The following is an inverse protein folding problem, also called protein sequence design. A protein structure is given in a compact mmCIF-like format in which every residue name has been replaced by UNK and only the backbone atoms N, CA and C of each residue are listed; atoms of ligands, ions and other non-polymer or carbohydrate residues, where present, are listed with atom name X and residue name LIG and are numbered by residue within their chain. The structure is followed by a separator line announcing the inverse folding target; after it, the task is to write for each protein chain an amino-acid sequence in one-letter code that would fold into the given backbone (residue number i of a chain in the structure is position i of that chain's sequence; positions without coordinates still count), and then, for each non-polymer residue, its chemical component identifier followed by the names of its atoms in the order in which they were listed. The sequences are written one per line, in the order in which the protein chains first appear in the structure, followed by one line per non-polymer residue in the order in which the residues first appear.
data_IF_837647092240
#
_entry.id   IF_837647092240
#
_cell.length_a   1.000
_cell.length_b   1.000
_cell.length_c   1.000
_cell.angle_alpha   90.00
_cell.angle_beta   90.00
_cell.angle_gamma   90.00
#
_symmetry.space_group_name_H-M   'P 1'
#
loop_
_entity.id
_entity.type
_entity.pdbx_description
1 polymer ?
#
# COMPACT_ATOMS: atom_id res chain seq x y z
N UNK A 1 -2.19 -5.38 13.33
CA UNK A 1 -3.01 -6.63 12.84
C UNK A 1 -3.94 -7.77 14.18
N UNK A 2 -5.12 -7.08 14.26
CA UNK A 2 -6.00 -7.33 15.30
C UNK A 2 -6.51 -8.43 14.59
N UNK A 3 -6.66 -8.16 13.23
CA UNK A 3 -7.69 -9.60 12.48
C UNK A 3 -7.08 -11.01 11.98
N UNK A 4 -5.51 -11.03 12.86
CA UNK A 4 -4.85 -12.25 12.37
C UNK A 4 -4.48 -12.67 13.91
N UNK A 5 -5.52 -12.25 14.61
CA UNK A 5 -4.57 -13.22 16.12
C UNK A 5 -5.47 -14.24 16.06
N UNK A 6 -4.01 -15.14 17.01
CA UNK A 6 -3.03 -15.04 17.99
C UNK A 6 -1.89 -15.03 16.60
N UNK A 7 -1.79 -15.12 15.67
CA UNK A 7 -0.63 -15.27 14.94
C UNK A 7 0.88 -14.22 14.92
N UNK A 8 -0.29 -13.17 14.74
CA UNK A 8 0.29 -11.52 14.33
C UNK A 8 0.90 -11.23 16.80
N UNK A 9 0.61 -12.00 17.28
CA UNK A 9 0.84 -11.90 18.91
C UNK A 9 2.52 -12.36 18.60
N UNK A 10 2.45 -13.37 17.73
CA UNK A 10 3.52 -14.09 17.89
C UNK A 10 4.87 -13.41 16.71
N UNK A 11 4.22 -13.29 16.00
CA UNK A 11 4.66 -13.08 14.22
C UNK A 11 4.78 -11.51 13.59
N UNK A 12 5.32 -10.41 13.75
CA UNK A 12 5.09 -9.34 12.92
C UNK A 12 4.23 -10.09 11.59
N UNK A 13 3.09 -8.87 11.66
CA UNK A 13 2.24 -9.52 10.41
C UNK A 13 3.11 -9.41 8.95
N UNK A 14 4.55 -8.28 8.65
CA UNK A 14 5.43 -9.08 7.28
C UNK A 14 5.66 -10.48 7.20
N UNK A 15 5.93 -10.90 8.14
CA UNK A 15 6.93 -12.26 8.49
C UNK A 15 6.10 -13.44 8.89
N UNK A 16 4.37 -13.10 8.10
CA UNK A 16 3.42 -14.46 8.31
C UNK A 16 3.79 -15.04 6.76
N UNK A 17 3.82 -16.50 7.51
CA UNK A 17 4.38 -17.36 6.08
C UNK A 17 3.32 -17.30 5.14
N UNK A 18 3.51 -17.74 3.72
CA UNK A 18 2.06 -17.92 3.06
C UNK A 18 3.40 -18.84 1.86
N UNK A 19 2.70 -19.86 2.09
CA UNK A 19 3.30 -21.46 1.17
C UNK A 19 5.49 -21.29 2.11
N UNK A 20 6.13 -20.79 1.28
CA UNK A 20 7.50 -21.36 1.62
C UNK A 20 8.11 -20.15 1.39
N UNK A 21 7.65 -19.07 1.43
CA UNK A 21 8.39 -17.65 1.89
C UNK A 21 7.44 -16.90 2.34
N UNK A 22 7.78 -15.49 3.34
CA UNK A 22 6.66 -14.46 3.73
C UNK A 22 6.51 -13.63 2.90
N UNK A 23 5.55 -13.29 3.33
CA UNK A 23 4.25 -12.16 2.66
C UNK A 23 5.33 -10.80 2.15
N UNK A 24 6.05 -10.24 2.67
CA UNK A 24 7.21 -9.66 2.29
C UNK A 24 8.24 -10.00 1.44
N UNK A 25 8.33 -11.33 1.96
CA UNK A 25 9.56 -11.71 0.34
C UNK A 25 8.99 -11.57 -0.51
N UNK A 26 7.92 -12.24 -1.08
CA UNK A 26 6.95 -12.36 -2.13
C UNK A 26 6.38 -11.27 -2.74
N UNK A 27 6.40 -10.12 -1.90
CA UNK A 27 6.32 -8.46 -2.27
C UNK A 27 7.45 -7.88 -3.34
N UNK A 28 8.66 -8.34 -2.29
CA UNK A 28 10.20 -7.72 -2.43
C UNK A 28 10.50 -8.22 -3.62
N UNK A 29 10.18 -10.01 -3.55
CA UNK A 29 10.72 -11.05 -5.06
C UNK A 29 9.79 -10.07 -6.48
N UNK A 30 8.72 -9.31 -6.27
CA UNK A 30 7.56 -8.78 -7.73
C UNK A 30 8.45 -7.94 -7.94
N UNK A 31 9.01 -6.89 -7.06
CA UNK A 31 9.73 -5.68 -6.93
C UNK A 31 11.53 -5.99 -7.83
N UNK A 32 12.03 -6.97 -7.21
CA UNK A 32 13.18 -7.48 -8.17
C UNK A 32 12.92 -7.59 -9.31
N UNK A 33 12.06 -8.76 -9.64
CA UNK A 33 11.75 -8.94 -10.87
C UNK A 33 11.68 -7.62 -12.29
N UNK A 34 11.50 -6.32 -11.63
CA UNK A 34 11.27 -5.11 -12.18
C UNK A 34 12.66 -4.72 -12.42
N UNK A 35 13.49 -5.14 -11.51
CA UNK A 35 14.88 -4.71 -11.36
C UNK A 35 14.86 -3.57 -10.36
N UNK A 36 13.62 -3.42 -9.40
CA UNK A 36 13.48 -2.22 -8.13
C UNK A 36 14.68 -2.92 -6.57
N UNK A 37 15.82 -2.89 -6.65
CA UNK A 37 16.13 -3.66 -5.71
C UNK A 37 16.75 -2.92 -3.93
N UNK A 38 16.20 -1.85 -4.26
CA UNK A 38 16.65 -1.09 -3.26
C UNK A 38 15.10 -0.70 -1.92
N UNK A 39 15.14 -1.22 -1.02
CA UNK A 39 13.89 -1.10 -0.22
C UNK A 39 14.33 -0.52 1.40
N UNK A 40 13.18 0.65 1.28
CA UNK A 40 13.21 1.12 2.65
C UNK A 40 12.00 0.76 3.54
N UNK A 41 12.31 0.04 4.72
CA UNK A 41 11.39 -0.81 5.60
C UNK A 41 11.19 0.28 6.64
N UNK A 42 10.17 0.90 6.97
CA UNK A 42 9.44 1.35 7.99
C UNK A 42 9.17 0.40 9.28
N UNK A 43 9.80 0.78 10.50
CA UNK A 43 9.78 -0.08 11.28
C UNK A 43 9.52 0.33 12.64
N UNK A 44 8.54 -0.08 13.44
CA UNK A 44 8.03 0.21 14.86
C UNK A 44 8.09 -1.03 15.99
N UNK A 45 7.11 -1.71 16.35
CA UNK A 45 6.75 -2.73 16.66
C UNK A 45 7.67 -4.30 16.09
N UNK A 46 8.11 -4.74 16.79
CA UNK A 46 8.69 -5.84 16.27
C UNK A 46 9.61 -5.38 15.38
N UNK A 47 10.13 -4.50 15.12
CA UNK A 47 11.46 -4.04 14.82
C UNK A 47 12.69 -5.25 14.50
N UNK A 48 13.07 -5.10 15.65
CA UNK A 48 14.38 -6.28 16.09
C UNK A 48 14.08 -7.60 15.35
N UNK A 49 12.97 -8.11 15.35
CA UNK A 49 13.05 -9.55 14.42
C UNK A 49 12.64 -9.39 13.35
N UNK A 50 12.26 -8.58 12.57
CA UNK A 50 11.95 -7.95 11.28
C UNK A 50 13.55 -8.06 10.97
N UNK A 51 14.24 -7.14 11.21
CA UNK A 51 16.04 -7.27 10.59
C UNK A 51 16.47 -8.59 11.30
N UNK A 52 16.51 -8.91 12.17
CA UNK A 52 17.25 -10.57 12.19
C UNK A 52 16.72 -11.20 11.18
N UNK A 53 15.61 -11.13 10.80
CA UNK A 53 14.65 -12.31 9.89
C UNK A 53 15.67 -12.22 8.53
N UNK A 54 15.72 -10.65 8.01
CA UNK A 54 16.54 -10.38 6.65
C UNK A 54 17.95 -10.28 7.07
N UNK A 55 18.50 -10.53 8.10
CA UNK A 55 20.34 -10.53 8.41
C UNK A 55 20.37 -12.45 8.03
N UNK A 56 19.06 -13.10 8.72
CA UNK A 56 19.34 -14.43 8.02
C UNK A 56 19.31 -15.03 6.90
N UNK A 57 18.02 -14.40 6.53
CA UNK A 57 18.08 -14.58 5.03
C UNK A 57 18.98 -14.42 4.04
N UNK A 58 19.98 -13.86 4.48
CA UNK A 58 21.53 -13.06 3.66
C UNK A 58 21.32 -13.30 2.12
N UNK A 59 20.23 -12.47 1.82
CA UNK A 59 19.58 -12.60 0.64
C UNK A 59 21.17 -10.96 -0.32
N UNK A 60 21.63 -11.48 -1.45
CA UNK A 60 22.44 -10.88 -2.12
C UNK A 60 21.18 -9.25 -3.13
N UNK A 61 19.68 -10.01 -2.72
CA UNK A 61 19.07 -9.40 -3.84
C UNK A 61 18.75 -8.43 -3.59
N UNK A 62 18.04 -8.04 -2.18
CA UNK A 62 17.62 -7.10 -1.71
C UNK A 62 18.79 -6.42 -0.72
N UNK A 63 18.19 -4.59 -1.29
CA UNK A 63 19.30 -3.84 -0.29
C UNK A 63 18.36 -3.03 0.73
N UNK A 64 18.54 -3.42 1.72
CA UNK A 64 17.40 -3.33 2.97
C UNK A 64 17.81 -2.04 3.59
N UNK A 65 17.13 -1.11 3.64
CA UNK A 65 17.77 -0.26 4.73
C UNK A 65 16.21 0.35 5.98
N UNK A 66 16.19 0.21 6.97
CA UNK A 66 15.43 0.10 7.84
C UNK A 66 15.45 2.04 8.56
N UNK A 67 13.98 1.66 8.36
CA UNK A 67 14.00 3.60 9.15
C UNK A 67 12.81 3.32 10.27
N UNK A 68 13.70 3.56 11.57
CA UNK A 68 12.90 3.20 13.07
C UNK A 68 12.21 4.70 13.17
N UNK A 69 10.77 3.99 13.40
CA UNK A 69 9.98 5.24 13.64
C UNK A 69 9.68 5.41 15.38
N UNK A 70 9.98 6.42 15.67
CA UNK A 70 9.76 6.83 17.31
C UNK A 70 8.47 6.30 17.74
N UNK A 71 7.67 7.01 16.80
CA UNK A 71 5.93 7.03 17.48
C UNK A 71 5.20 6.18 16.08
N UNK A 72 3.95 5.92 16.22
CA UNK A 72 3.21 5.51 15.14
C UNK A 72 3.31 6.77 14.44
N UNK A 73 3.47 6.86 13.04
CA UNK A 73 3.56 8.18 12.01
C UNK A 73 2.48 7.47 10.74
N UNK A 74 1.73 6.50 11.11
CA UNK A 74 0.55 6.43 9.78
C UNK A 74 1.29 6.22 8.43
N UNK A 75 0.39 5.88 7.39
CA UNK A 75 0.89 5.21 6.37
C UNK A 75 1.82 6.47 5.44
N UNK A 76 1.75 7.18 5.65
CA UNK A 76 2.42 8.77 5.36
C UNK A 76 3.65 9.42 5.76
N UNK A 77 3.05 9.51 6.95
CA UNK A 77 3.90 10.29 7.83
C UNK A 77 5.34 9.88 8.23
N UNK A 78 5.49 8.86 8.07
CA UNK A 78 7.10 7.99 7.91
C UNK A 78 8.16 7.93 7.09
N UNK A 79 7.20 8.21 5.90
CA UNK A 79 7.45 8.90 4.76
C UNK A 79 8.64 10.41 4.24
N UNK A 80 8.28 11.35 5.62
CA UNK A 80 9.03 12.20 5.81
C UNK A 80 10.53 11.61 6.10
N UNK A 81 10.73 10.81 6.85
CA UNK A 81 12.45 9.92 6.97
C UNK A 81 13.12 9.69 5.88
N UNK A 82 12.19 9.71 4.56
CA UNK A 82 13.11 9.73 3.34
C UNK A 82 13.40 10.81 2.71
N UNK A 83 12.74 11.64 3.25
CA UNK A 83 13.30 13.51 2.09
C UNK A 83 14.81 13.51 1.43
N UNK A 84 15.90 13.15 2.87
CA UNK A 84 17.03 13.40 1.83
C UNK A 84 17.72 12.02 1.76
N UNK A 85 16.75 10.90 1.37
CA UNK A 85 17.37 9.94 0.95
C UNK A 85 16.78 9.27 -0.39
N UNK A 86 15.84 9.71 -0.98
CA UNK A 86 14.72 9.49 -2.14
C UNK A 86 14.89 10.91 -2.88
N UNK A 87 15.47 10.38 -4.35
CA UNK A 87 15.75 11.46 -4.99
C UNK A 87 15.21 10.79 -6.30
N UNK A 88 14.76 9.55 -6.70
CA UNK A 88 13.65 9.78 -7.92
C UNK A 88 12.38 9.14 -7.64
N UNK A 89 11.66 8.63 -8.49
CA UNK A 89 10.46 8.17 -8.54
C UNK A 89 10.61 6.68 -7.56
N UNK A 90 9.69 6.84 -7.06
CA UNK A 90 9.37 5.10 -5.82
C UNK A 90 8.00 4.95 -5.65
N UNK A 91 8.06 3.68 -5.55
CA UNK A 91 6.84 2.87 -4.94
C UNK A 91 6.75 2.71 -3.09
N UNK A 92 5.43 2.96 -2.95
CA UNK A 92 5.13 2.60 -1.91
C UNK A 92 4.40 1.72 -2.02
N UNK A 93 4.32 0.51 -0.54
CA UNK A 93 3.24 -0.51 -0.70
C UNK A 93 3.30 -0.85 0.76
N UNK A 94 1.96 -1.11 1.24
CA UNK A 94 1.55 -1.58 2.53
C UNK A 94 2.48 -3.40 2.62
N UNK A 95 2.85 -3.82 3.22
CA UNK A 95 3.61 -4.71 3.93
C UNK A 95 3.13 -6.05 4.21
N UNK A 96 1.34 -5.84 3.40
CA UNK A 96 0.56 -7.37 4.00
C UNK A 96 -0.46 -7.58 2.56
N UNK A 97 -0.02 -6.74 1.59
CA UNK A 97 -0.71 -6.97 0.50
C UNK A 97 0.15 -7.29 -1.17
N UNK A 98 -0.49 -8.38 -1.72
CA UNK A 98 0.33 -8.83 -2.82
C UNK A 98 -0.72 -8.44 -3.77
N UNK A 99 -0.06 -7.71 -4.83
CA UNK A 99 -0.71 -7.39 -6.00
C UNK A 99 0.18 -8.01 -7.28
N UNK A 100 -0.87 -8.82 -7.97
CA UNK A 100 -0.46 -9.96 -9.19
C UNK A 100 -0.63 -9.13 -10.23
N UNK A 101 -0.06 -7.86 -11.16
CA UNK A 101 -0.02 -7.10 -11.75
C UNK A 101 1.66 -6.67 -12.48
N UNK A 102 1.59 -6.04 -13.60
CA UNK A 102 2.83 -5.52 -14.33
C UNK A 102 3.31 -4.56 -13.34
N UNK A 103 4.33 -4.13 -12.39
CA UNK A 103 4.83 -3.50 -12.17
C UNK A 103 5.68 -2.54 -13.14
N UNK A 104 6.08 -3.22 -13.82
CA UNK A 104 6.65 -2.05 -14.97
C UNK A 104 5.82 -1.27 -15.58
N UNK A 105 4.36 -1.56 -15.95
CA UNK A 105 3.18 -1.14 -16.90
C UNK A 105 2.95 -0.24 -16.10
N UNK A 106 2.68 -0.41 -14.55
CA UNK A 106 2.58 0.71 -13.92
C UNK A 106 3.26 2.06 -13.27
N UNK A 107 4.44 1.89 -13.69
CA UNK A 107 5.58 3.03 -13.37
C UNK A 107 5.51 3.41 -14.62
N UNK A 108 5.02 2.79 -15.90
CA UNK A 108 5.84 3.32 -17.29
C UNK A 108 4.23 4.49 -17.24
N UNK A 109 3.06 3.95 -16.84
CA UNK A 109 1.85 4.71 -16.18
C UNK A 109 2.07 5.80 -15.94
N UNK A 110 2.67 5.66 -14.46
CA UNK A 110 3.11 6.86 -14.13
C UNK A 110 4.05 7.82 -15.04
N UNK A 111 4.64 7.57 -15.57
CA UNK A 111 5.77 8.64 -16.10
C UNK A 111 5.38 9.14 -17.41
N UNK A 112 4.43 8.22 -18.14
CA UNK A 112 3.97 8.91 -19.34
C UNK A 112 2.54 9.58 -19.10
N UNK A 113 2.04 9.66 -18.06
CA UNK A 113 0.91 11.00 -17.55
C UNK A 113 1.56 11.54 -16.81
N UNK A 114 3.08 11.54 -16.54
CA UNK A 114 3.08 13.07 -16.05
C UNK A 114 2.87 13.07 -14.16
N UNK A 115 2.57 12.24 -13.87
CA UNK A 115 1.84 12.23 -12.35
C UNK A 115 2.86 12.15 -11.03
N UNK A 116 2.25 13.00 -10.52
CA UNK A 116 3.22 13.63 -8.91
C UNK A 116 2.81 12.17 -8.28
N UNK A 117 1.39 11.30 -8.22
CA UNK A 117 1.39 10.54 -7.33
C UNK A 117 -0.07 9.63 -8.12
N UNK A 118 0.38 8.20 -8.23
CA UNK A 118 -0.45 7.27 -8.97
C UNK A 118 -0.62 6.56 -7.58
N UNK A 119 -1.98 6.11 -7.31
CA UNK A 119 -2.35 5.00 -6.72
C UNK A 119 -2.60 3.57 -7.51
N UNK A 120 -2.92 2.81 -7.83
CA UNK A 120 -3.17 1.55 -7.86
C UNK A 120 -4.23 0.71 -7.19
N UNK A 121 -5.78 0.81 -7.86
CA UNK A 121 -6.96 0.51 -7.51
C UNK A 121 -6.98 -0.96 -7.73
N UNK A 122 -7.94 -2.22 -7.59
CA UNK A 122 -8.12 -2.92 -7.73
C UNK A 122 -9.82 -2.92 -7.66
N UNK A 123 -10.59 -3.88 -8.65
CA UNK A 123 -11.80 -3.64 -8.93
C UNK A 123 -12.57 -4.61 -8.00
N UNK A 124 -13.41 -4.53 -6.98
CA UNK A 124 -14.12 -5.38 -6.14
C UNK A 124 -15.29 -5.45 -6.35
N UNK A 125 -15.74 -6.60 -6.72
CA UNK A 125 -17.38 -7.18 -6.75
C UNK A 125 -18.23 -7.41 -5.88
N UNK A 126 -19.36 -7.19 -5.27
CA UNK A 126 -20.33 -7.70 -4.07
C UNK A 126 -21.58 -8.14 -4.80
N UNK A 127 -21.98 -9.11 -5.06
CA UNK A 127 -23.04 -9.64 -5.28
C UNK A 127 -23.96 -9.33 -4.10
N UNK A 128 -25.14 -9.02 -4.61
CA UNK A 128 -26.51 -8.19 -3.55
C UNK A 128 -27.21 -9.98 -4.01
N UNK A 129 -27.67 -10.57 -2.52
CA UNK A 129 -28.12 -12.03 -3.02
C UNK A 129 -29.76 -11.85 -3.26
N UNK A 130 -30.17 -10.36 -3.14
CA UNK A 130 -31.61 -10.26 -3.00
C UNK A 130 -32.02 -9.38 -4.65
N UNK A 131 -33.54 -9.26 -5.01
CA UNK A 131 -33.86 -8.02 -6.01
C UNK A 131 -33.75 -6.89 -4.88
N UNK A 132 -33.16 -5.83 -5.82
CA UNK A 132 -33.00 -4.21 -5.41
C UNK A 132 -33.97 -3.27 -6.09
N UNK A 133 -34.49 -2.17 -5.36
CA UNK A 133 -35.45 -1.59 -5.73
C UNK A 133 -35.15 -0.02 -5.16
N UNK A 134 -35.39 0.78 -6.81
CA UNK A 134 -35.21 2.43 -6.58
C UNK A 134 -36.82 2.85 -6.19
N UNK A 135 -36.47 4.02 -5.20
CA UNK A 135 -38.02 4.15 -4.79
C UNK A 135 -37.78 5.88 -5.74
N UNK A 136 -38.94 6.81 -6.41
CA UNK A 136 -39.07 7.79 -6.30
C UNK A 136 -39.26 8.62 -4.72
N UNK A 137 -39.81 9.82 -4.62
CA UNK A 137 -40.61 10.79 -3.89
C UNK A 137 -42.10 9.84 -3.37
N UNK A 138 -42.19 9.79 -2.64
CA UNK A 138 -43.83 8.99 -2.27
C UNK A 138 -43.70 7.67 -2.46
N UNK A 139 -42.62 6.91 -2.53
CA UNK A 139 -42.24 5.38 -2.56
C UNK A 139 -42.31 5.07 -4.26
N UNK A 140 -42.76 5.20 -5.12
CA UNK A 140 -43.39 5.03 -6.47
C UNK A 140 -41.83 4.13 -6.67
N UNK A 141 -42.24 3.26 -8.07
CA UNK A 141 -41.08 2.39 -8.10
C UNK A 141 -40.62 2.82 -9.13
N UNK A 142 -39.21 2.96 -9.35
CA UNK A 142 -38.35 3.65 -10.36
C UNK A 142 -37.47 2.84 -10.92
N UNK A 143 -36.79 1.83 -10.59
CA UNK A 143 -35.99 0.61 -10.88
C UNK A 143 -36.23 -0.57 -9.97
N UNK A 144 -36.15 -1.51 -10.52
CA UNK A 144 -35.62 -2.53 -9.73
C UNK A 144 -34.50 -4.02 -10.78
N UNK A 145 -33.95 -4.91 -9.97
CA UNK A 145 -32.69 -5.21 -10.51
C UNK A 145 -32.89 -6.31 -9.54
N UNK A 146 -32.77 -7.87 -10.49
CA UNK A 146 -32.65 -8.97 -9.49
C UNK A 146 -31.38 -9.59 -9.35
N UNK A 147 -30.76 -9.77 -8.62
CA UNK A 147 -29.72 -10.08 -7.83
C UNK A 147 -28.26 -9.25 -8.53
N UNK A 148 -28.35 -7.64 -8.65
CA UNK A 148 -27.30 -7.25 -8.83
C UNK A 148 -25.76 -6.75 -8.23
N UNK A 149 -24.85 -6.93 -9.13
CA UNK A 149 -23.18 -6.85 -8.83
C UNK A 149 -23.23 -5.61 -8.62
N UNK A 150 -22.64 -5.35 -7.43
CA UNK A 150 -21.81 -3.88 -7.18
C UNK A 150 -20.38 -3.68 -7.21
N UNK A 151 -20.19 -3.46 -8.01
CA UNK A 151 -18.48 -3.13 -8.45
C UNK A 151 -17.71 -1.59 -7.76
N UNK A 152 -16.87 -2.04 -7.04
CA UNK A 152 -15.88 -0.63 -6.56
C UNK A 152 -14.67 -0.54 -6.71
N UNK A 153 -14.28 0.44 -7.08
CA UNK A 153 -12.96 0.82 -6.87
C UNK A 153 -12.10 0.78 -5.86
N UNK A 154 -11.20 -0.41 -5.51
CA UNK A 154 -10.46 0.01 -3.90
C UNK A 154 -9.18 0.48 -4.00
N UNK A 155 -8.75 0.73 -2.96
CA UNK A 155 -7.26 1.20 -2.77
C UNK A 155 -6.45 -0.04 -2.45
N UNK A 156 -5.68 -0.45 -2.82
CA UNK A 156 -4.84 -1.73 -2.93
C UNK A 156 -3.55 -1.25 -1.47
N UNK A 157 -3.47 -0.05 -1.65
CA UNK A 157 -2.19 0.06 -0.74
C UNK A 157 -0.86 0.21 -1.33
N UNK A 158 -0.84 0.62 -2.89
CA UNK A 158 0.37 0.29 -3.29
C UNK A 158 0.10 1.67 -4.58
N UNK A 159 1.54 2.88 -4.29
CA UNK A 159 1.74 3.81 -4.80
C UNK A 159 2.91 4.27 -5.62
N UNK A 160 2.98 5.24 -6.30
CA UNK A 160 4.35 5.56 -6.86
C UNK A 160 3.98 7.26 -6.97
N UNK A 161 5.36 7.58 -6.36
CA UNK A 161 5.06 9.02 -5.59
C UNK A 161 6.62 9.35 -6.85
N UNK A 162 6.88 10.84 -7.01
CA UNK A 162 7.62 11.50 -6.76
C UNK A 162 8.54 12.27 -5.41
N UNK A 163 9.82 12.55 -5.40
CA UNK A 163 10.14 12.74 -4.52
C UNK A 163 10.01 13.95 -4.10
N UNK A 164 9.81 14.77 -5.11
CA UNK A 164 9.36 16.35 -4.13
C UNK A 164 7.51 16.40 -3.31
N UNK A 165 7.12 15.39 -3.39
CA UNK A 165 5.84 15.30 -2.42
C UNK A 165 6.43 14.99 -1.10
N UNK A 166 8.12 14.90 -0.74
CA UNK A 166 8.24 14.22 0.35
C UNK A 166 8.28 15.44 1.01
N UNK A 167 8.01 16.88 0.45
CA UNK A 167 8.29 17.74 1.21
C UNK A 167 7.22 18.45 1.93
N UNK A 168 6.03 18.21 1.53
CA UNK A 168 4.51 18.33 1.69
C UNK A 168 4.21 17.42 2.50
N UNK A 169 5.11 16.40 3.19
CA UNK A 169 4.26 15.54 4.52
C UNK A 169 5.34 16.33 5.47
N UNK A 170 4.36 16.70 6.96
CA UNK A 170 4.93 17.46 7.81
C UNK A 170 6.00 16.43 9.01
N UNK A 171 7.25 17.42 9.37
CA UNK A 171 7.71 16.59 10.21
C UNK A 171 7.19 16.04 11.57
N UNK A 172 7.67 14.76 11.44
CA UNK A 172 7.43 13.48 12.92
C UNK A 172 6.01 13.95 13.26
N UNK A 173 4.66 13.87 11.99
CA UNK A 173 3.73 14.21 12.39
C UNK A 173 2.78 13.05 11.96
N UNK A 174 1.42 12.42 12.58
CA UNK A 174 0.92 10.87 12.04
C UNK A 174 0.17 11.92 11.03
N UNK A 175 0.00 11.09 9.72
CA UNK A 175 -0.11 11.08 8.50
C UNK A 175 -1.06 9.86 7.88
N UNK A 176 -1.79 9.94 7.04
CA UNK A 176 -2.48 8.79 6.28
C UNK A 176 -2.02 9.21 4.60
N UNK A 177 -1.63 8.34 4.48
CA UNK A 177 -1.63 8.31 2.66
C UNK A 177 -2.72 8.85 2.18
N UNK A 178 -3.80 8.60 2.40
CA UNK A 178 -5.06 8.57 2.02
C UNK A 178 -5.38 10.24 1.82
N UNK A 179 -4.98 11.19 3.37
CA UNK A 179 -5.14 12.32 3.49
C UNK A 179 -4.60 13.45 3.07
N UNK A 180 -3.10 12.78 2.52
CA UNK A 180 -2.26 13.22 1.80
C UNK A 180 -2.83 13.76 0.27
N UNK A 181 -3.20 12.55 -0.05
CA UNK A 181 -3.45 12.64 -1.61
C UNK A 181 -5.17 13.43 -1.55
N UNK A 182 -5.85 13.76 -0.60
CA UNK A 182 -6.92 14.08 -0.44
C UNK A 182 -6.31 15.83 -0.47
N UNK A 183 -5.77 16.53 0.11
CA UNK A 183 -5.01 17.47 0.43
C UNK A 183 -4.56 18.41 -0.99
N UNK A 184 -3.81 17.51 -1.58
CA UNK A 184 -2.87 17.50 -3.07
C UNK A 184 -3.94 17.65 -3.84
N UNK A 185 -5.32 16.89 -3.91
CA UNK A 185 -6.19 16.86 -4.95
C UNK A 185 -7.18 18.11 -4.62
N UNK A 186 -7.50 18.64 -3.08
CA UNK A 186 -8.02 19.64 -3.24
C UNK A 186 -6.91 21.16 -3.46
N UNK A 187 -6.10 20.78 -3.96
CA UNK A 187 -5.28 22.24 -3.91
C UNK A 187 -4.49 22.60 -5.30
N UNK A 188 -5.19 21.30 -6.18
CA UNK A 188 -5.09 21.44 -7.85
C UNK A 188 -3.98 20.42 -8.38
#
# INVERSE_FOLDING_TARGET
GTRLAPLTNIWPKPLIPVNEKTIIEDIMDKFVEVGCNKFYLSVNYKAEVIKQYFENLNSSCYQISYIQEKKPLGTAGSLYLLKDKIHSTFFVTNCDILIDEDYTAIYEYHKANYNEITMVAAIKSFPIPYGTIETKEGGQLKSIQEKPELSFKINTGMYILEPNLLKEIPENEFLHITTLIEKLHQEG
#
